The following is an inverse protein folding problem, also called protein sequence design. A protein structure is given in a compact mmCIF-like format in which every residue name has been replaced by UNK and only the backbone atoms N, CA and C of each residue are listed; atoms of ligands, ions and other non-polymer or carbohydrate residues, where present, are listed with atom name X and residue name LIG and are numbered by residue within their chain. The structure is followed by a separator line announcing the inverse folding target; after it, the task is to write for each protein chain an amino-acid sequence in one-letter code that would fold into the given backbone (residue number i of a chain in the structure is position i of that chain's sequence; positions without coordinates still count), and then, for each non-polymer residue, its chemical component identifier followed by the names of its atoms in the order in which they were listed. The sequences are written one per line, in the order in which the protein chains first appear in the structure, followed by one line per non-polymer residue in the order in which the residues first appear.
data_IF_133864789585
#
_entry.id   IF_133864789585
#
_cell.length_a   1.000
_cell.length_b   1.000
_cell.length_c   1.000
_cell.angle_alpha   90.00
_cell.angle_beta   90.00
_cell.angle_gamma   90.00
#
_symmetry.space_group_name_H-M   'P 1'
#
loop_
_entity.id
_entity.type
_entity.pdbx_description
1 polymer ?
#
# COMPACT_ATOMS: atom_id res chain seq x y z
N UNK A 1 -4.70 9.70 2.54
CA UNK A 1 -3.85 10.34 3.21
C UNK A 1 -4.78 11.75 3.97
N UNK A 2 -6.01 11.65 2.57
CA UNK A 2 -6.92 12.71 2.13
C UNK A 2 -8.54 12.23 3.06
N UNK A 3 -8.23 11.18 3.58
CA UNK A 3 -9.97 11.30 4.41
C UNK A 3 -10.91 10.28 3.38
N UNK A 4 -10.29 9.74 1.98
CA UNK A 4 -10.76 8.80 1.09
C UNK A 4 -10.67 7.31 1.58
N UNK A 5 -11.73 7.00 1.52
CA UNK A 5 -12.15 5.10 2.11
C UNK A 5 -11.36 4.36 1.44
N UNK A 6 -11.09 3.06 1.69
CA UNK A 6 -9.99 2.22 0.58
C UNK A 6 -10.83 1.95 -0.53
N UNK A 7 -11.76 1.81 -0.17
CA UNK A 7 -12.44 1.83 -1.87
C UNK A 7 -12.67 3.38 -2.73
N UNK A 8 -12.27 4.37 -2.19
CA UNK A 8 -12.69 5.54 -3.08
C UNK A 8 -11.16 5.34 -3.16
N UNK A 9 -9.94 5.66 -2.31
CA UNK A 9 -8.92 5.73 -2.98
C UNK A 9 -8.14 4.62 -3.97
N UNK A 10 -8.56 3.67 -4.01
CA UNK A 10 -8.41 1.88 -5.10
C UNK A 10 -8.83 2.61 -6.37
N UNK A 11 -10.34 3.20 -5.97
CA UNK A 11 -11.34 3.71 -7.81
C UNK A 11 -10.01 4.90 -8.28
N UNK A 12 -9.91 5.67 -7.71
CA UNK A 12 -9.07 6.88 -7.86
C UNK A 12 -7.37 6.47 -8.55
N UNK A 13 -7.05 5.68 -7.99
CA UNK A 13 -5.85 5.44 -8.16
C UNK A 13 -5.44 4.25 -9.40
N UNK A 14 -6.64 3.51 -9.51
CA UNK A 14 -6.80 2.52 -11.05
C UNK A 14 -7.26 3.63 -11.82
N UNK A 15 -7.88 4.34 -11.42
CA UNK A 15 -8.46 5.46 -12.98
C UNK A 15 -7.27 6.43 -13.52
N UNK A 16 -6.36 6.62 -12.53
CA UNK A 16 -5.35 7.31 -12.84
C UNK A 16 -4.34 6.74 -13.67
N UNK A 17 -4.50 5.31 -12.84
CA UNK A 17 -3.00 4.37 -13.88
C UNK A 17 -4.05 3.67 -15.16
N UNK A 18 -5.07 3.44 -15.18
CA UNK A 18 -5.77 3.44 -16.64
C UNK A 18 -5.74 4.65 -17.88
N UNK A 19 -5.63 6.02 -17.35
CA UNK A 19 -5.74 7.36 -18.02
C UNK A 19 -3.96 7.35 -18.02
N UNK A 20 -3.04 6.89 -17.13
CA UNK A 20 -1.49 7.35 -17.86
C UNK A 20 -1.16 6.01 -18.57
N UNK A 21 -1.57 4.50 -18.67
CA UNK A 21 -1.37 3.65 -19.04
C UNK A 21 -1.92 4.10 -21.07
N UNK A 22 -3.24 4.74 -20.80
CA UNK A 22 -3.64 5.34 -22.32
C UNK A 22 -2.47 6.22 -22.91
N UNK A 23 -2.29 7.09 -22.14
CA UNK A 23 -0.99 8.16 -22.97
C UNK A 23 0.43 7.71 -22.85
N UNK A 24 0.69 6.66 -21.95
CA UNK A 24 2.32 6.27 -22.51
C UNK A 24 1.75 5.59 -23.67
N UNK A 25 0.98 4.60 -23.97
CA UNK A 25 1.12 3.88 -25.41
C UNK A 25 0.43 4.69 -26.40
N UNK A 26 -0.12 5.59 -26.52
CA UNK A 26 -0.71 6.85 -27.35
C UNK A 26 0.79 7.52 -27.73
N UNK A 27 1.81 7.71 -26.93
CA UNK A 27 2.84 7.78 -26.83
C UNK A 27 3.63 7.15 -27.42
N UNK A 28 3.44 6.18 -27.91
CA UNK A 28 4.48 4.89 -28.78
C UNK A 28 5.11 3.80 -27.95
N UNK A 29 5.07 3.95 -26.54
CA UNK A 29 5.51 2.65 -25.47
C UNK A 29 4.93 1.48 -25.51
N UNK A 30 5.51 -0.06 -25.56
CA UNK A 30 4.67 -0.67 -25.31
C UNK A 30 4.25 -1.02 -23.95
N UNK A 31 2.62 -1.60 -23.97
CA UNK A 31 2.14 -1.95 -22.85
C UNK A 31 3.03 -2.85 -21.79
N UNK A 32 3.62 -3.03 -21.87
CA UNK A 32 4.72 -3.47 -21.20
C UNK A 32 5.37 -2.75 -20.58
N UNK A 33 5.90 -1.87 -21.27
CA UNK A 33 6.96 -0.86 -20.69
C UNK A 33 6.29 0.11 -19.98
N UNK A 34 5.28 0.49 -20.47
CA UNK A 34 4.12 1.68 -19.66
C UNK A 34 3.67 1.10 -18.54
N UNK A 35 3.07 -0.43 -18.53
CA UNK A 35 2.70 -0.45 -17.12
C UNK A 35 3.76 -1.05 -16.24
N UNK A 36 4.78 -1.27 -16.22
CA UNK A 36 6.49 -1.42 -15.92
C UNK A 36 6.85 0.12 -15.27
N UNK A 37 6.50 0.80 -15.47
CA UNK A 37 6.94 2.15 -15.03
C UNK A 37 6.12 2.79 -14.34
N UNK A 38 4.22 2.65 -14.76
CA UNK A 38 3.44 3.27 -13.61
C UNK A 38 3.42 2.32 -12.18
N UNK A 39 4.06 2.98 -11.11
CA UNK A 39 4.00 2.91 -9.40
C UNK A 39 2.99 3.38 -8.72
N UNK A 40 2.03 2.43 -7.90
CA UNK A 40 1.33 3.19 -7.02
C UNK A 40 1.49 3.23 -5.45
N UNK A 41 1.68 4.66 -5.05
CA UNK A 41 1.94 5.13 -3.75
C UNK A 41 -0.01 5.09 -3.16
N UNK A 42 -0.16 4.10 -1.45
CA UNK A 42 -1.76 4.40 -1.04
C UNK A 42 -1.24 4.81 0.25
N UNK A 43 -1.91 5.41 1.05
CA UNK A 43 -1.82 5.40 2.54
C UNK A 43 -2.88 4.46 2.73
N UNK A 44 -1.75 3.72 4.40
CA UNK A 44 -2.29 2.70 5.34
C UNK A 44 -3.01 3.53 6.45
N UNK A 45 -4.15 3.31 6.50
CA UNK A 45 -5.35 3.73 7.77
C UNK A 45 -5.37 2.72 8.61
N UNK A 46 -5.95 3.21 9.57
CA UNK A 46 -6.31 2.29 10.82
C UNK A 46 -7.23 0.55 10.67
N UNK A 47 -8.29 0.92 9.41
CA UNK A 47 -8.83 -0.16 9.35
C UNK A 47 -8.36 -1.39 8.96
N UNK A 48 -7.57 -2.54 9.89
CA UNK A 48 -7.00 -3.34 9.78
C UNK A 48 -7.16 -4.05 8.61
N UNK A 49 -7.93 -5.04 8.33
CA UNK A 49 -8.70 -6.10 7.78
C UNK A 49 -8.61 -5.33 6.35
N UNK A 50 -9.44 -3.99 6.22
CA UNK A 50 -9.65 -3.63 4.69
C UNK A 50 -8.39 -2.60 3.93
N UNK A 51 -7.43 -2.87 5.33
CA UNK A 51 -6.33 -1.90 4.53
C UNK A 51 -5.47 -3.29 3.45
N UNK A 52 -5.54 -4.56 4.68
CA UNK A 52 -4.97 -6.01 3.42
C UNK A 52 -6.13 -6.31 2.33
N UNK A 53 -7.44 -6.50 2.59
CA UNK A 53 -8.27 -6.43 1.59
C UNK A 53 -7.87 -5.23 0.30
N UNK A 54 -8.06 -3.73 0.35
CA UNK A 54 -7.85 -3.16 -0.54
C UNK A 54 -6.33 -3.64 -1.37
N UNK A 55 -5.32 -3.84 -0.94
CA UNK A 55 -4.20 -4.46 -1.10
C UNK A 55 -4.12 -5.50 -2.13
N UNK A 56 -4.79 -6.67 -1.98
CA UNK A 56 -5.42 -7.45 -1.89
C UNK A 56 -6.12 -7.39 -3.60
N UNK A 57 -7.51 -6.19 -3.42
CA UNK A 57 -8.09 -6.03 -4.28
C UNK A 57 -7.31 -5.20 -5.51
N UNK A 58 -6.48 -4.16 -5.38
CA UNK A 58 -5.87 -3.54 -6.30
C UNK A 58 -4.80 -4.31 -6.90
N UNK A 59 -4.20 -5.28 -6.89
CA UNK A 59 -3.33 -6.33 -7.76
C UNK A 59 -3.99 -6.95 -8.31
N UNK A 60 -5.26 -7.92 -8.46
CA UNK A 60 -6.43 -8.16 -8.81
C UNK A 60 -6.92 -7.14 -9.76
N UNK A 61 -7.39 -6.46 -9.80
CA UNK A 61 -7.98 -5.27 -10.40
C UNK A 61 -7.09 -4.52 -11.39
N UNK A 62 -5.67 -4.70 -10.83
CA UNK A 62 -4.99 -3.79 -12.28
C UNK A 62 -4.30 -4.74 -12.79
N UNK A 63 -4.10 -6.16 -12.73
CA UNK A 63 -3.64 -7.41 -13.23
C UNK A 63 -4.86 -7.26 -14.54
N UNK A 64 -6.35 -7.19 -14.25
CA UNK A 64 -7.47 -7.97 -15.26
C UNK A 64 -7.28 -6.32 -16.16
N UNK A 65 -6.94 -5.38 -15.44
CA UNK A 65 -6.95 -4.02 -16.25
C UNK A 65 -5.64 -3.98 -17.58
N UNK A 66 -4.33 -3.93 -17.06
CA UNK A 66 -3.54 -4.56 -18.24
C UNK A 66 -3.87 -5.06 -18.90
N UNK A 67 -3.98 -6.82 -18.49
CA UNK A 67 -4.49 -7.46 -19.46
C UNK A 67 -5.31 -7.61 -20.84
N UNK A 68 -6.62 -6.43 -20.27
CA UNK A 68 -7.26 -5.70 -21.55
C UNK A 68 -6.37 -4.92 -22.66
N UNK A 69 -5.31 -4.34 -22.41
CA UNK A 69 -4.65 -4.27 -23.66
C UNK A 69 -3.36 -5.26 -23.49
N UNK A 70 -3.85 -6.48 -23.56
CA UNK A 70 -3.12 -7.52 -24.58
C UNK A 70 -1.69 -7.43 -24.37
N UNK A 71 -0.71 -7.54 -23.51
CA UNK A 71 0.42 -7.30 -23.10
C UNK A 71 1.24 -8.81 -23.45
N UNK A 72 2.77 -8.71 -23.91
CA UNK A 72 3.20 -9.38 -24.47
C UNK A 72 3.87 -10.58 -23.36
N UNK A 73 3.92 -9.68 -22.03
CA UNK A 73 4.63 -10.53 -20.97
C UNK A 73 3.68 -10.39 -19.64
N UNK A 74 2.92 -11.53 -18.97
CA UNK A 74 2.43 -11.20 -17.88
C UNK A 74 2.97 -11.02 -16.86
N UNK A 75 4.56 -10.56 -16.67
CA UNK A 75 5.12 -10.03 -16.30
C UNK A 75 4.43 -8.55 -15.85
N UNK A 76 3.92 -7.83 -17.12
CA UNK A 76 3.49 -5.89 -17.13
C UNK A 76 1.97 -6.28 -16.31
N UNK A 77 1.62 -7.28 -16.27
CA UNK A 77 0.22 -7.09 -15.27
C UNK A 77 0.63 -6.94 -13.40
N UNK A 78 2.01 -6.89 -12.92
CA UNK A 78 2.34 -7.09 -11.73
C UNK A 78 2.05 -5.84 -11.16
N UNK A 79 1.48 -5.09 -10.56
CA UNK A 79 0.92 -4.08 -9.81
C UNK A 79 2.39 -4.02 -8.68
N UNK A 80 3.40 -2.48 -9.01
CA UNK A 80 4.21 -2.53 -7.98
C UNK A 80 3.46 -1.00 -6.87
N UNK A 81 3.52 -1.58 -5.72
CA UNK A 81 2.81 -1.11 -4.19
C UNK A 81 3.80 -0.41 -3.40
N UNK A 82 3.68 0.59 -3.78
CA UNK A 82 4.39 1.90 -2.38
C UNK A 82 3.56 1.67 -0.95
N UNK A 83 3.33 1.61 0.07
CA UNK A 83 2.40 1.92 1.24
C UNK A 83 3.46 3.24 2.17
N UNK A 84 2.71 3.92 2.31
CA UNK A 84 2.73 4.52 3.44
C UNK A 84 1.79 4.95 4.66
N UNK A 85 2.08 5.12 6.13
CA UNK A 85 1.16 4.67 7.10
C UNK A 85 0.36 6.15 7.04
N UNK A 86 -0.80 6.21 7.38
CA UNK A 86 -1.80 7.51 6.87
C UNK A 86 -1.61 8.29 8.01
N UNK A 87 -0.97 10.09 7.56
CA UNK A 87 -1.63 11.43 8.75
C UNK A 87 -2.74 11.43 9.08
N UNK A 88 -4.34 11.13 8.19
CA UNK A 88 -5.28 10.93 8.70
C UNK A 88 -5.92 10.85 10.01
N UNK A 89 -5.96 9.57 10.39
CA UNK A 89 -6.02 9.00 12.12
C UNK A 89 -4.87 9.41 12.98
N UNK A 90 -3.95 10.40 12.91
CA UNK A 90 -2.85 10.59 13.75
C UNK A 90 -3.58 11.88 14.59
N UNK A 91 -3.38 11.69 15.79
CA UNK A 91 -3.76 12.64 17.09
C UNK A 91 -2.74 13.65 17.08
N UNK A 92 -2.74 14.51 17.57
CA UNK A 92 -1.67 15.65 18.56
C UNK A 92 -1.72 15.23 20.35
N UNK A 93 -3.03 14.71 20.48
CA UNK A 93 -3.71 14.44 21.80
C UNK A 93 -3.15 12.82 22.51
N UNK A 94 -2.26 13.24 23.36
CA UNK A 94 -1.52 11.95 23.21
C UNK A 94 -0.81 11.25 22.64
N UNK A 95 0.08 11.70 21.64
CA UNK A 95 0.84 12.00 20.70
C UNK A 95 1.95 10.60 20.34
N UNK A 96 2.41 9.98 21.53
CA UNK A 96 2.92 9.02 21.79
C UNK A 96 2.19 7.74 21.56
N UNK A 97 0.79 7.97 21.20
CA UNK A 97 0.03 6.59 21.10
C UNK A 97 0.03 6.07 19.62
N UNK A 98 0.41 7.24 18.38
CA UNK A 98 0.59 7.20 17.10
C UNK A 98 1.42 5.91 16.99
N UNK A 99 2.95 5.66 17.48
CA UNK A 99 3.66 4.54 17.50
C UNK A 99 2.78 3.40 17.21
N UNK A 100 1.65 3.62 18.09
CA UNK A 100 0.50 1.98 18.05
C UNK A 100 0.10 2.19 17.02
N UNK A 101 -0.30 3.33 16.39
CA UNK A 101 -1.18 3.01 15.07
C UNK A 101 -0.31 2.85 13.97
N UNK A 102 0.40 3.41 14.01
CA UNK A 102 1.64 3.27 12.98
C UNK A 102 2.02 1.45 12.80
N UNK A 103 2.31 1.10 13.79
CA UNK A 103 2.82 -0.63 14.14
C UNK A 103 1.45 -1.22 13.22
N UNK A 104 0.49 -0.87 13.53
CA UNK A 104 -0.88 -2.03 13.41
C UNK A 104 -0.96 -1.67 11.70
N UNK A 105 -0.37 -0.48 11.06
CA UNK A 105 -0.89 -0.02 9.82
C UNK A 105 0.28 -0.70 9.34
N UNK A 106 1.51 -0.96 9.65
CA UNK A 106 2.72 -1.20 8.81
C UNK A 106 2.30 -2.73 9.18
N UNK A 107 2.49 -3.20 9.93
CA UNK A 107 1.59 -4.34 10.00
C UNK A 107 0.80 -5.17 8.99
N UNK A 108 -0.16 -4.18 8.53
CA UNK A 108 -1.26 -4.60 7.43
C UNK A 108 -1.01 -4.61 6.29
N UNK A 109 -0.11 -3.23 5.97
CA UNK A 109 0.81 -3.26 4.73
C UNK A 109 1.49 -4.15 4.35
N UNK A 110 2.58 -4.68 5.86
CA UNK A 110 3.09 -6.11 5.47
C UNK A 110 2.29 -7.63 5.14
N UNK A 111 1.70 -7.64 6.01
CA UNK A 111 0.68 -8.70 5.70
C UNK A 111 -0.02 -8.84 4.25
N UNK A 112 -0.59 -7.58 3.67
CA UNK A 112 -0.94 -7.54 2.41
C UNK A 112 0.21 -7.38 1.06
N UNK A 113 1.29 -7.88 1.75
CA UNK A 113 2.48 -7.70 0.57
C UNK A 113 3.02 -6.75 -0.17
N UNK A 114 2.71 -5.43 0.30
CA UNK A 114 3.42 -3.97 -0.60
C UNK A 114 5.08 -4.29 -0.28
N UNK A 115 4.87 -4.01 -1.89
CA UNK A 115 6.86 -3.61 -2.37
C UNK A 115 7.55 -2.98 -1.64
N UNK A 116 7.12 -2.27 -1.03
CA UNK A 116 8.01 -1.11 -0.16
C UNK A 116 6.86 -0.23 0.82
N UNK A 117 7.54 -0.05 1.75
CA UNK A 117 6.64 0.61 2.82
C UNK A 117 7.50 1.61 3.49
N UNK A 118 6.53 2.99 3.82
CA UNK A 118 7.60 4.14 4.80
C UNK A 118 6.48 4.24 5.88
N UNK A 119 6.99 4.14 7.05
CA UNK A 119 6.24 4.33 8.16
C UNK A 119 6.86 5.72 8.78
N UNK A 120 5.75 6.65 8.88
CA UNK A 120 5.66 8.11 9.20
C UNK A 120 6.14 7.85 10.80
N UNK A 121 7.17 9.10 11.43
CA UNK A 121 7.71 9.35 12.99
C UNK A 121 5.77 9.64 13.32
N UNK A 122 5.86 9.07 14.71
CA UNK A 122 4.75 9.46 15.31
C UNK A 122 4.21 10.61 15.52
N UNK A 123 5.66 11.83 15.92
CA UNK A 123 5.34 13.05 15.91
C UNK A 123 5.27 14.03 14.75
N UNK A 124 5.10 13.70 13.48
CA UNK A 124 5.26 14.49 12.24
C UNK A 124 3.94 15.01 12.44
N UNK A 125 2.67 15.27 13.36
CA UNK A 125 1.76 15.78 13.25
C UNK A 125 1.61 17.13 14.31
N UNK A 126 3.07 17.59 14.79
CA UNK A 126 2.81 18.50 15.97
C UNK A 126 4.55 19.07 16.05
N UNK A 127 5.17 18.44 15.04
CA UNK A 127 6.71 19.04 15.23
C UNK A 127 7.27 18.20 14.30
N UNK A 128 8.45 19.23 13.43
CA UNK A 128 9.52 18.51 12.73
C UNK A 128 9.45 17.01 13.57
N UNK A 129 10.19 15.86 12.37
CA UNK A 129 10.66 14.84 13.34
C UNK A 129 12.17 15.12 13.60
N UNK A 130 12.58 14.42 14.66
CA UNK A 130 14.03 14.27 15.03
C UNK A 130 14.24 12.86 14.82
N UNK A 131 15.87 12.70 15.15
CA UNK A 131 16.50 11.29 15.26
C UNK A 131 15.75 10.15 15.94
N UNK A 132 15.44 10.61 17.17
CA UNK A 132 14.83 9.44 18.26
C UNK A 132 13.34 9.52 17.53
N UNK A 133 12.72 9.91 16.99
CA UNK A 133 11.01 9.91 16.16
C UNK A 133 11.31 8.59 14.77
N UNK A 134 11.97 9.30 14.28
CA UNK A 134 12.59 8.56 12.78
C UNK A 134 13.29 7.13 12.95
N UNK A 135 14.38 7.41 14.20
CA UNK A 135 14.75 5.89 14.56
C UNK A 135 13.36 5.17 14.84
N UNK A 136 12.63 5.44 15.48
CA UNK A 136 11.63 4.48 16.14
C UNK A 136 10.91 3.71 15.16
N UNK A 137 10.39 4.81 14.29
CA UNK A 137 9.74 4.08 12.97
C UNK A 137 10.49 3.64 11.93
N UNK A 138 11.86 3.46 11.78
CA UNK A 138 12.89 2.68 11.06
C UNK A 138 12.58 1.50 11.68
N UNK A 139 12.51 1.17 12.79
CA UNK A 139 13.23 -0.24 13.87
C UNK A 139 11.44 -0.48 14.28
N UNK A 140 10.31 -0.21 14.08
CA UNK A 140 8.86 -0.85 13.74
C UNK A 140 9.14 -1.82 12.52
N UNK A 141 9.69 -1.03 11.23
CA UNK A 141 9.38 -2.36 10.15
C UNK A 141 10.95 -3.21 10.53
N UNK A 142 11.95 -3.12 11.26
CA UNK A 142 12.82 -4.16 11.67
C UNK A 142 12.27 -5.16 12.34
N UNK A 143 11.26 -4.67 13.53
CA UNK A 143 10.69 -5.59 14.45
C UNK A 143 9.73 -6.54 13.77
N UNK A 144 8.98 -5.95 12.90
CA UNK A 144 8.27 -6.82 11.97
C UNK A 144 8.70 -7.67 11.04
N UNK A 145 10.54 -7.49 11.17
CA UNK A 145 11.47 -8.29 9.52
C UNK A 145 11.56 -9.36 10.51
N UNK A 146 12.75 -8.73 11.78
CA UNK A 146 13.20 -9.88 12.44
C UNK A 146 12.81 -10.40 13.51
N UNK A 147 12.09 -9.99 13.91
CA UNK A 147 11.40 -10.28 15.48
C UNK A 147 9.64 -11.18 14.94
N UNK A 148 8.62 -10.55 14.05
CA UNK A 148 7.92 -11.35 13.60
C UNK A 148 7.91 -12.02 12.53
N UNK A 149 8.74 -11.70 11.62
CA UNK A 149 9.39 -12.86 10.55
C UNK A 149 8.01 -13.26 9.59
N UNK A 150 7.19 -11.65 9.47
CA UNK A 150 6.17 -11.05 8.40
C UNK A 150 7.24 -11.57 6.92
N UNK A 151 8.27 -11.33 6.54
CA UNK A 151 8.80 -11.63 5.51
C UNK A 151 9.05 -13.33 4.79
N UNK A 152 8.48 -13.96 6.02
CA UNK A 152 8.43 -15.06 5.75
C UNK A 152 7.15 -16.20 5.06
N UNK A 153 6.05 -15.54 4.72
CA UNK A 153 4.98 -15.80 4.45
C UNK A 153 4.75 -15.23 3.13
N UNK A 154 4.40 -15.49 2.33
CA UNK A 154 3.24 -14.74 0.98
C UNK A 154 1.95 -15.14 1.58
N UNK A 155 1.17 -13.90 1.13
CA UNK A 155 -0.36 -13.67 1.32
C UNK A 155 -0.53 -14.49 2.63
N UNK A 156 -0.09 -14.37 3.49
CA UNK A 156 -0.98 -14.96 4.56
C UNK A 156 -1.81 -15.19 5.31
N UNK A 157 -2.77 -14.11 4.45
CA UNK A 157 -4.09 -13.81 4.64
C UNK A 157 -5.32 -14.52 4.15
N UNK A 158 -4.14 -15.18 2.71
CA UNK A 158 -5.25 -16.13 1.84
C UNK A 158 -5.75 -17.28 2.29
N UNK A 159 -7.10 -17.46 2.07
CA UNK A 159 -8.28 -18.71 2.37
C UNK A 159 -8.90 -18.06 3.85
N UNK A 160 -8.83 -16.91 4.48
CA UNK A 160 -9.73 -16.27 5.24
C UNK A 160 -10.93 -15.48 5.16
N UNK A 161 -12.03 -16.20 5.14
CA UNK A 161 -13.54 -16.15 4.97
C UNK A 161 -13.31 -14.45 4.87
N UNK A 162 -13.12 -14.09 6.07
CA UNK A 162 -13.33 -12.65 6.01
C UNK A 162 -12.75 -11.45 5.09
N UNK A 163 -11.40 -11.96 5.40
CA UNK A 163 -10.68 -10.88 4.19
C UNK A 163 -11.07 -11.51 2.63
N UNK A 164 -11.09 -12.22 2.28
CA UNK A 164 -12.00 -12.77 0.56
C UNK A 164 -12.96 -12.14 0.45
N UNK A 165 -13.67 -11.95 1.52
CA UNK A 165 -15.20 -11.34 1.29
C UNK A 165 -15.34 -9.69 1.23
N UNK A 166 -14.13 -9.41 2.06
CA UNK A 166 -13.31 -8.18 1.82
C UNK A 166 -13.37 -7.68 0.40
N UNK A 167 -12.17 -8.71 -0.21
CA UNK A 167 -11.85 -8.38 -1.15
C UNK A 167 -12.35 -8.36 -2.83
N UNK A 168 -13.61 -9.61 -2.22
CA UNK A 168 -14.19 -9.29 -3.38
C UNK A 168 -15.32 -7.62 -3.92
#
# INVERSE_FOLDING_TARGET
NAGASCSQELGYALAWGAQYLDMLTDAGLSVDEAAKAIKFNFGVGGNYFMEIAKFRAARMLWAMMVKAYEPKCDCAAKMHIHAETSLFNKTVFDAHVNLLRTETEAMSAAIAGVDSLTVRPFDVTYKPSDDFSERIARNQQLLLKEESHFDKVTDPAAGSYYIENLTA
#
